data_IF_200173746982
#
_entry.id   IF_200173746982
#
_cell.length_a   1.000
_cell.length_b   1.000
_cell.length_c   1.000
_cell.angle_alpha   90.00
_cell.angle_beta   90.00
_cell.angle_gamma   90.00
#
_symmetry.space_group_name_H-M   'P 1'
#
loop_
_entity.id
_entity.type
_entity.pdbx_description
1 polymer ?
#
# COMPACT_ATOMS: atom_id res chain seq x y z
N UNK A 1 -3.17 2.27 29.98
CA UNK A 1 -2.34 1.44 29.08
C UNK A 1 -2.19 -0.09 29.74
N UNK A 2 -2.88 -1.10 29.73
CA UNK A 2 -2.63 -2.82 30.31
C UNK A 2 -1.39 -2.96 29.63
N UNK A 3 0.05 -2.72 30.08
CA UNK A 3 1.34 -3.04 29.87
C UNK A 3 1.14 -4.55 30.78
N UNK A 4 2.34 -5.21 30.62
CA UNK A 4 2.74 -6.54 31.43
C UNK A 4 2.29 -5.70 33.08
N UNK A 5 2.32 -4.84 33.08
CA UNK A 5 1.92 -3.91 34.66
C UNK A 5 1.21 -3.54 34.96
N UNK A 6 0.14 -4.35 34.35
CA UNK A 6 -1.43 -3.20 34.63
C UNK A 6 -2.10 -3.87 35.37
N UNK A 7 -2.90 -3.17 36.63
CA UNK A 7 -3.33 -3.48 37.72
C UNK A 7 -4.63 -4.88 37.15
N UNK A 8 -5.25 -4.76 36.26
CA UNK A 8 -6.60 -5.35 35.90
C UNK A 8 -5.85 -6.80 35.44
N UNK A 9 -4.39 -7.19 34.36
CA UNK A 9 -3.92 -7.84 34.56
C UNK A 9 -3.82 -9.09 35.69
N UNK A 10 -2.77 -8.43 36.36
CA UNK A 10 -2.34 -8.78 37.54
C UNK A 10 -3.60 -9.27 38.77
N UNK A 11 -4.91 -8.53 38.58
CA UNK A 11 -6.00 -8.94 40.02
C UNK A 11 -6.31 -10.07 38.76
N UNK A 12 -6.91 -10.18 37.91
CA UNK A 12 -7.37 -11.84 36.91
C UNK A 12 -6.10 -12.60 37.31
N UNK A 13 -5.03 -12.18 36.87
CA UNK A 13 -4.19 -14.02 37.09
C UNK A 13 -3.91 -13.91 38.65
N UNK A 14 -4.31 -13.19 39.70
CA UNK A 14 -3.92 -13.75 41.04
C UNK A 14 -5.08 -14.25 41.00
N UNK A 15 -6.39 -13.53 41.15
CA UNK A 15 -7.86 -14.42 40.90
C UNK A 15 -8.02 -15.24 40.61
N UNK A 16 -7.24 -16.16 39.35
CA UNK A 16 -7.40 -17.18 39.25
C UNK A 16 -6.55 -18.50 39.32
N UNK A 17 -5.56 -18.03 39.99
CA UNK A 17 -4.27 -18.26 41.10
C UNK A 17 -5.22 -19.10 42.10
N UNK A 18 -5.39 -17.85 42.62
CA UNK A 18 -6.34 -18.02 44.02
C UNK A 18 -7.47 -19.01 44.12
N UNK A 19 -8.57 -18.90 42.89
CA UNK A 19 -9.86 -20.09 42.08
C UNK A 19 -9.29 -21.19 41.94
N UNK A 20 -8.22 -21.48 41.25
CA UNK A 20 -7.60 -23.00 40.86
C UNK A 20 -6.89 -23.46 42.46
N UNK A 21 -6.04 -22.75 43.27
CA UNK A 21 -5.79 -22.85 44.20
C UNK A 21 -7.30 -23.27 45.25
N UNK A 22 -7.69 -22.73 45.82
CA UNK A 22 -9.22 -23.26 46.39
C UNK A 22 -9.75 -24.52 45.75
N UNK A 23 -10.07 -24.48 44.42
CA UNK A 23 -10.55 -25.85 44.09
C UNK A 23 -10.32 -26.40 44.34
N UNK A 24 -8.58 -26.50 44.04
CA UNK A 24 -7.80 -28.22 44.24
C UNK A 24 -7.51 -28.21 45.66
N UNK A 25 -7.49 -27.42 46.89
CA UNK A 25 -7.80 -27.85 47.69
C UNK A 25 -8.84 -28.52 48.15
N UNK A 26 -9.87 -27.96 48.00
CA UNK A 26 -11.30 -28.38 48.02
C UNK A 26 -11.37 -29.83 47.70
N UNK A 27 -11.08 -29.58 46.23
CA UNK A 27 -11.11 -31.29 46.11
C UNK A 27 -10.46 -32.63 46.16
N UNK A 28 -8.80 -31.90 46.70
CA UNK A 28 -8.50 -32.50 47.43
C UNK A 28 -8.67 -33.14 48.98
N UNK A 29 -9.42 -32.36 49.72
CA UNK A 29 -9.55 -32.54 50.88
C UNK A 29 -10.93 -33.77 51.30
N UNK A 30 -11.85 -33.59 50.17
CA UNK A 30 -12.92 -34.41 49.90
C UNK A 30 -12.78 -35.79 48.63
N UNK A 31 -11.94 -36.71 49.43
CA UNK A 31 -11.88 -37.74 48.97
C UNK A 31 -12.87 -38.72 47.90
N UNK A 32 -14.47 -38.01 48.69
CA UNK A 32 -15.09 -39.12 47.79
C UNK A 32 -16.09 -38.42 46.64
N UNK A 33 -15.62 -37.38 46.19
CA UNK A 33 -16.64 -36.25 45.26
C UNK A 33 -15.95 -36.20 43.86
N UNK A 34 -14.61 -36.89 43.92
CA UNK A 34 -13.61 -37.28 42.80
C UNK A 34 -14.43 -37.32 41.22
N UNK A 35 -15.35 -37.87 41.02
CA UNK A 35 -16.19 -38.00 39.53
C UNK A 35 -17.19 -37.27 39.39
N UNK A 36 -18.28 -36.88 40.40
CA UNK A 36 -19.40 -36.61 40.06
C UNK A 36 -18.88 -34.94 40.31
N UNK A 37 -18.26 -34.34 40.87
CA UNK A 37 -18.13 -32.99 40.98
C UNK A 37 -17.14 -32.30 39.56
N UNK A 38 -16.16 -33.44 39.27
CA UNK A 38 -15.38 -33.16 37.91
C UNK A 38 -16.24 -33.17 37.25
N UNK A 39 -16.86 -33.43 36.72
CA UNK A 39 -18.35 -34.15 35.61
C UNK A 39 -19.35 -32.94 35.24
N UNK A 40 -19.95 -32.30 36.67
CA UNK A 40 -21.11 -31.12 36.73
C UNK A 40 -20.27 -29.81 36.34
N UNK A 41 -19.01 -29.56 36.71
CA UNK A 41 -18.36 -28.30 36.35
C UNK A 41 -17.44 -28.52 34.91
N UNK A 42 -17.54 -29.45 34.47
CA UNK A 42 -17.12 -29.58 33.20
C UNK A 42 -18.59 -29.22 32.41
N UNK A 43 -19.54 -30.02 32.70
CA UNK A 43 -20.81 -29.34 31.87
C UNK A 43 -21.22 -28.16 32.04
N UNK A 44 -21.44 -27.43 33.23
CA UNK A 44 -22.22 -25.77 33.54
C UNK A 44 -21.20 -25.31 33.06
N UNK A 45 -19.50 -25.50 32.37
CA UNK A 45 -18.63 -24.35 32.06
C UNK A 45 -18.78 -24.68 30.21
N UNK A 46 -19.29 -25.78 29.85
CA UNK A 46 -19.88 -25.98 28.51
C UNK A 46 -21.03 -25.45 27.75
N UNK A 47 -22.17 -25.82 28.81
CA UNK A 47 -23.48 -25.39 29.13
C UNK A 47 -23.50 -24.08 28.62
N UNK A 48 -22.39 -22.61 29.51
CA UNK A 48 -22.94 -21.26 29.36
C UNK A 48 -22.37 -21.14 28.23
N UNK A 49 -21.48 -21.66 27.64
CA UNK A 49 -20.47 -20.72 26.64
C UNK A 49 -20.57 -21.19 24.87
N UNK A 50 -21.27 -22.27 24.50
CA UNK A 50 -21.85 -22.35 23.33
C UNK A 50 -22.39 -20.89 22.16
N UNK A 51 -22.87 -20.17 22.26
CA UNK A 51 -22.91 -18.82 22.04
C UNK A 51 -21.64 -17.89 21.88
N UNK A 52 -20.64 -17.97 22.41
CA UNK A 52 -19.48 -17.08 22.57
C UNK A 52 -18.18 -17.94 21.99
N UNK A 53 -17.96 -19.15 21.58
CA UNK A 53 -16.81 -19.93 21.41
C UNK A 53 -15.86 -19.41 20.37
N UNK A 54 -16.09 -18.40 19.50
CA UNK A 54 -15.16 -17.13 18.95
C UNK A 54 -14.23 -16.22 19.67
N UNK A 55 -15.23 -15.72 20.29
CA UNK A 55 -14.59 -14.54 21.22
C UNK A 55 -13.40 -15.24 22.36
N UNK A 56 -13.45 -16.32 22.92
CA UNK A 56 -12.89 -16.97 24.01
C UNK A 56 -11.86 -18.07 23.78
N UNK A 57 -10.82 -17.68 22.75
CA UNK A 57 -9.94 -18.82 22.61
C UNK A 57 -8.95 -18.52 23.58
N UNK A 58 -8.59 -17.35 24.17
CA UNK A 58 -7.79 -17.45 25.44
C UNK A 58 -8.34 -18.14 26.63
N UNK A 59 -9.45 -18.22 26.86
CA UNK A 59 -10.49 -18.95 27.75
C UNK A 59 -10.55 -20.27 27.45
N UNK A 60 -10.81 -20.69 26.60
CA UNK A 60 -10.53 -22.46 25.63
C UNK A 60 -9.23 -23.21 26.28
N UNK A 61 -7.74 -22.08 26.31
CA UNK A 61 -6.58 -22.00 27.02
C UNK A 61 -6.58 -22.73 28.55
N UNK A 62 -7.05 -21.34 28.96
CA UNK A 62 -7.25 -21.87 30.24
C UNK A 62 -8.68 -22.71 31.47
N UNK A 63 -9.05 -23.25 30.11
CA UNK A 63 -10.61 -24.36 30.23
C UNK A 63 -9.43 -25.72 29.57
N UNK A 64 -9.01 -25.89 28.76
CA UNK A 64 -7.71 -27.48 27.99
C UNK A 64 -6.56 -27.40 29.71
N UNK A 65 -6.64 -26.10 30.12
CA UNK A 65 -5.24 -26.27 31.29
C UNK A 65 -6.07 -26.42 32.38
N UNK A 66 -7.55 -26.35 33.06
CA UNK A 66 -8.10 -27.11 33.71
C UNK A 66 -8.79 -28.60 33.63
N UNK A 67 -8.50 -28.83 32.28
CA UNK A 67 -8.93 -30.14 31.86
C UNK A 67 -8.17 -30.99 31.50
N UNK A 68 -6.70 -30.66 31.84
CA UNK A 68 -5.23 -31.44 31.17
C UNK A 68 -4.81 -31.28 33.15
N UNK A 69 -5.21 -30.17 34.00
CA UNK A 69 -4.48 -30.29 34.77
C UNK A 69 -5.40 -30.88 36.61
N UNK A 70 -6.72 -30.69 36.18
CA UNK A 70 -7.69 -31.90 37.14
C UNK A 70 -7.56 -33.27 37.01
N UNK A 71 -7.19 -34.45 36.02
CA UNK A 71 -7.05 -35.70 35.30
C UNK A 71 -5.20 -35.68 35.76
N UNK A 72 -4.25 -34.78 35.59
CA UNK A 72 -2.95 -35.09 35.99
C UNK A 72 -3.51 -35.25 37.76
N UNK A 73 -3.90 -34.29 38.03
CA UNK A 73 -4.16 -33.96 39.31
C UNK A 73 -4.75 -35.23 40.16
N UNK A 74 -5.43 -35.85 39.93
CA UNK A 74 -6.45 -36.88 40.40
C UNK A 74 -5.33 -38.36 39.94
N UNK A 75 -4.45 -38.58 39.28
CA UNK A 75 -3.58 -39.50 38.59
C UNK A 75 -2.26 -39.85 39.61
N UNK A 76 -1.90 -38.24 40.04
CA UNK A 76 -0.48 -38.33 40.78
C UNK A 76 -1.28 -37.65 42.08
N UNK A 77 -1.47 -37.75 43.45
CA UNK A 77 -2.02 -37.53 44.76
C UNK A 77 -1.14 -36.85 45.33
N UNK A 78 0.40 -36.62 44.81
CA UNK A 78 1.01 -35.25 45.92
C UNK A 78 0.49 -33.64 45.30
N UNK A 79 -0.25 -33.63 45.91
CA UNK A 79 -0.87 -31.86 45.80
C UNK A 79 -0.15 -31.01 45.36
N UNK A 80 1.17 -31.23 45.84
CA UNK A 80 2.17 -30.00 45.62
C UNK A 80 2.70 -29.91 44.35
N UNK A 81 3.00 -31.16 43.50
CA UNK A 81 2.44 -30.90 41.66
C UNK A 81 1.39 -30.64 40.77
N UNK A 82 0.05 -30.94 41.43
CA UNK A 82 -0.93 -30.87 40.75
C UNK A 82 -0.96 -28.90 41.00
N UNK A 83 -0.52 -28.28 42.06
CA UNK A 83 -0.71 -26.88 42.42
C UNK A 83 0.57 -26.82 41.39
N UNK A 84 1.84 -26.84 41.37
CA UNK A 84 2.67 -26.50 40.33
C UNK A 84 2.25 -26.25 38.71
N UNK A 85 1.60 -27.55 38.67
CA UNK A 85 0.81 -27.60 37.45
C UNK A 85 -0.04 -26.53 37.33
N UNK A 86 -1.20 -26.67 37.97
CA UNK A 86 -2.02 -25.60 37.21
C UNK A 86 -1.62 -23.50 37.74
N UNK A 87 -0.60 -23.98 37.67
CA UNK A 87 0.10 -22.49 38.38
C UNK A 87 0.76 -22.09 36.95
N UNK A 88 1.94 -23.03 36.48
CA UNK A 88 2.73 -22.92 35.28
C UNK A 88 2.29 -22.74 34.20
N UNK A 89 1.13 -24.05 33.44
CA UNK A 89 1.30 -23.66 32.69
C UNK A 89 -0.16 -22.61 32.19
N UNK A 90 -0.85 -22.05 32.43
CA UNK A 90 -1.67 -20.71 32.64
C UNK A 90 -0.56 -19.82 32.48
N UNK A 91 0.40 -19.66 33.40
CA UNK A 91 1.34 -18.40 33.46
C UNK A 91 2.10 -18.81 31.85
N UNK A 92 2.87 -19.76 31.66
CA UNK A 92 3.34 -20.27 30.28
C UNK A 92 2.48 -19.18 29.07
N UNK A 93 0.75 -19.70 29.17
CA UNK A 93 0.38 -19.50 27.84
C UNK A 93 0.02 -17.60 28.07
N UNK A 94 -0.10 -17.39 29.18
CA UNK A 94 -0.64 -15.78 29.50
C UNK A 94 1.04 -15.22 29.11
N UNK A 95 1.96 -15.47 29.23
CA UNK A 95 3.24 -15.07 28.90
C UNK A 95 3.49 -15.09 27.05
N UNK A 96 2.77 -16.22 26.75
CA UNK A 96 3.15 -16.49 24.99
C UNK A 96 2.49 -15.32 24.65
N UNK A 97 0.86 -15.05 24.92
CA UNK A 97 -0.32 -13.92 24.19
C UNK A 97 0.82 -12.75 24.60
N UNK A 98 2.01 -12.12 25.66
CA UNK A 98 1.80 -11.09 25.97
C UNK A 98 2.94 -11.41 25.42
N UNK A 99 3.73 -12.25 24.80
CA UNK A 99 5.41 -12.42 24.02
C UNK A 99 4.61 -12.16 22.55
N UNK A 100 3.91 -12.65 22.20
CA UNK A 100 3.18 -12.13 20.59
C UNK A 100 2.54 -10.87 20.70
N UNK A 101 1.83 -10.52 21.29
CA UNK A 101 1.47 -8.85 21.60
C UNK A 101 2.33 -7.92 21.41
N UNK A 102 3.26 -8.28 22.65
CA UNK A 102 4.84 -7.28 22.62
C UNK A 102 5.54 -7.62 21.46
N UNK A 103 5.94 -8.61 20.40
CA UNK A 103 6.69 -8.76 19.70
C UNK A 103 6.04 -8.44 18.55
N UNK A 104 4.60 -8.11 18.32
CA UNK A 104 3.43 -7.80 17.10
C UNK A 104 3.94 -5.69 16.87
N UNK A 105 3.63 -5.71 18.47
CA UNK A 105 3.73 -4.14 18.70
C UNK A 105 5.27 -3.73 18.35
N UNK A 106 6.25 -4.49 18.59
CA UNK A 106 7.59 -4.15 18.10
C UNK A 106 7.76 -4.31 16.95
N UNK A 107 7.11 -5.04 15.96
CA UNK A 107 6.86 -4.82 14.28
C UNK A 107 6.17 -3.50 14.07
N UNK A 108 5.27 -3.40 14.52
CA UNK A 108 4.31 -2.34 14.12
C UNK A 108 5.15 -0.86 14.58
N UNK A 109 5.82 -1.11 15.33
CA UNK A 109 6.94 -0.14 15.96
C UNK A 109 7.88 0.33 14.84
N UNK A 110 8.17 -1.10 14.35
CA UNK A 110 9.76 -0.74 13.37
C UNK A 110 8.95 -0.76 12.12
N UNK A 111 7.41 -0.77 11.72
CA UNK A 111 7.15 -0.28 10.41
C UNK A 111 6.62 1.09 10.26
N UNK A 112 6.14 1.77 11.65
CA UNK A 112 6.36 3.00 11.52
C UNK A 112 7.35 3.64 11.30
N UNK A 113 8.63 3.31 12.13
CA UNK A 113 9.46 4.24 11.71
C UNK A 113 10.45 3.78 10.03
N UNK A 114 10.20 2.73 9.16
CA UNK A 114 9.71 2.40 8.14
C UNK A 114 9.42 3.22 7.02
N UNK A 115 8.06 3.48 7.64
CA UNK A 115 7.23 4.15 6.47
C UNK A 115 6.64 5.68 7.81
N UNK A 116 7.64 6.62 7.79
CA UNK A 116 7.37 7.37 8.53
C UNK A 116 6.33 8.51 7.95
N UNK A 117 5.09 9.26 8.74
CA UNK A 117 4.38 10.63 8.23
C UNK A 117 5.27 11.88 7.58
N UNK A 118 4.88 11.91 6.29
CA UNK A 118 6.57 12.64 6.50
C UNK A 118 4.86 14.18 5.55
N UNK A 119 5.38 15.23 5.24
CA UNK A 119 4.41 16.26 5.11
C UNK A 119 5.13 16.34 3.28
N UNK A 120 4.72 16.74 2.28
CA UNK A 120 4.79 17.10 0.62
C UNK A 120 4.92 18.51 0.80
N UNK A 121 4.94 19.06 2.19
CA UNK A 121 4.80 20.70 1.55
C UNK A 121 5.75 21.09 0.64
N UNK A 122 6.94 20.97 1.72
CA UNK A 122 8.68 21.14 1.09
C UNK A 122 8.69 20.71 -0.75
N UNK A 123 8.17 20.00 -1.14
CA UNK A 123 8.11 19.28 -2.34
C UNK A 123 7.32 19.72 -3.61
N UNK A 124 6.48 20.10 -3.26
CA UNK A 124 4.84 21.22 -3.81
C UNK A 124 4.99 22.38 -3.44
N UNK A 125 6.19 22.89 -2.58
CA UNK A 125 6.43 24.21 -2.15
C UNK A 125 6.28 25.58 -3.66
N UNK A 126 6.64 25.38 -5.24
CA UNK A 126 6.29 25.64 -5.69
C UNK A 126 4.57 25.88 -6.44
N UNK A 127 3.61 24.98 -5.31
CA UNK A 127 1.96 25.13 -5.68
C UNK A 127 1.61 26.48 -5.02
N UNK A 128 2.14 26.52 -4.01
CA UNK A 128 1.76 28.05 -3.40
C UNK A 128 1.87 29.41 -3.83
N UNK A 129 2.36 29.19 -5.46
CA UNK A 129 2.55 30.90 -6.31
C UNK A 129 1.62 30.33 -7.14
N UNK A 130 0.93 29.55 -7.49
CA UNK A 130 0.29 29.32 -8.54
C UNK A 130 -1.49 29.57 -7.75
N UNK A 131 -1.97 30.80 -8.43
CA UNK A 131 -3.04 31.41 -8.36
C UNK A 131 -4.64 30.08 -8.80
N UNK A 132 -5.14 29.63 -7.74
CA UNK A 132 -6.51 28.60 -8.10
C UNK A 132 -7.30 28.90 -9.52
N UNK A 133 -7.05 28.35 -10.66
CA UNK A 133 -7.35 28.28 -11.80
C UNK A 133 -8.98 27.61 -11.34
N UNK A 134 -9.75 27.92 -12.02
CA UNK A 134 -11.36 27.57 -12.46
C UNK A 134 -10.88 26.06 -13.52
N UNK A 135 -11.44 25.22 -12.89
CA UNK A 135 -11.92 23.86 -13.35
C UNK A 135 -11.75 24.02 -14.80
N UNK A 136 -10.93 23.58 -15.63
CA UNK A 136 -10.87 23.64 -17.30
C UNK A 136 -12.18 23.33 -18.29
N UNK A 137 -12.76 23.94 -19.10
CA UNK A 137 -13.56 23.51 -19.54
C UNK A 137 -13.44 22.28 -20.28
N UNK A 138 -13.21 20.57 -20.25
CA UNK A 138 -12.69 19.41 -20.51
C UNK A 138 -13.83 19.21 -21.78
N UNK A 139 -12.93 18.84 -22.87
CA UNK A 139 -14.28 17.97 -24.18
C UNK A 139 -15.11 16.94 -23.53
N UNK A 140 -15.84 16.52 -24.03
CA UNK A 140 -16.66 15.24 -23.77
C UNK A 140 -16.07 14.01 -23.91
N UNK A 141 -15.07 13.98 -24.79
CA UNK A 141 -14.07 12.97 -24.89
C UNK A 141 -13.04 12.53 -23.90
N UNK A 142 -12.42 13.68 -23.77
CA UNK A 142 -11.38 13.97 -22.18
C UNK A 142 -11.58 13.72 -20.79
N UNK A 143 -13.20 14.37 -20.83
CA UNK A 143 -14.19 14.36 -19.54
C UNK A 143 -14.09 12.69 -19.05
N UNK A 144 -15.11 11.87 -20.58
CA UNK A 144 -14.82 10.08 -20.38
C UNK A 144 -13.77 9.55 -19.80
N UNK A 145 -13.14 9.79 -20.73
CA UNK A 145 -11.52 9.23 -20.36
C UNK A 145 -11.14 9.59 -18.79
N UNK A 146 -11.03 10.63 -18.46
CA UNK A 146 -10.82 10.76 -16.88
C UNK A 146 -10.87 9.98 -16.26
N UNK A 147 -13.27 10.11 -16.38
CA UNK A 147 -13.76 9.03 -15.57
C UNK A 147 -13.40 7.73 -15.66
N UNK A 148 -12.96 7.15 -17.21
CA UNK A 148 -12.22 5.81 -17.10
C UNK A 148 -10.86 5.17 -16.44
N UNK A 149 -10.01 6.68 -16.38
CA UNK A 149 -8.97 6.24 -16.10
C UNK A 149 -9.59 6.27 -14.33
N UNK A 150 -10.06 7.22 -13.96
CA UNK A 150 -10.38 6.84 -12.28
C UNK A 150 -11.05 5.85 -11.65
N UNK A 151 -12.12 4.97 -12.71
CA UNK A 151 -12.38 3.84 -12.31
C UNK A 151 -11.51 2.44 -12.67
N UNK A 152 -10.90 2.32 -13.10
CA UNK A 152 -9.82 1.65 -13.41
C UNK A 152 -8.93 1.56 -12.14
N UNK A 153 -9.24 2.18 -10.75
CA UNK A 153 -8.02 1.99 -9.63
C UNK A 153 -9.59 1.07 -8.76
N UNK A 154 -8.65 -0.59 -9.12
CA UNK A 154 -9.86 -1.10 -8.15
C UNK A 154 -9.55 -1.03 -6.90
N UNK A 155 -10.12 -1.84 -5.73
CA UNK A 155 -9.92 -1.64 -3.66
C UNK A 155 -8.62 -2.63 -4.20
N UNK A 156 -8.37 -3.60 -4.70
CA UNK A 156 -7.21 -4.30 -4.81
C UNK A 156 -5.79 -3.65 -5.06
N UNK A 157 -5.91 -2.37 -5.83
CA UNK A 157 -4.56 -1.38 -5.79
C UNK A 157 -4.19 -0.59 -4.49
N UNK A 158 -5.65 -0.52 -3.71
CA UNK A 158 -5.09 0.31 -2.29
C UNK A 158 -5.01 -0.66 -0.98
N UNK A 159 -4.60 -2.12 -1.20
CA UNK A 159 -4.42 -3.27 -0.02
C UNK A 159 -2.84 -2.50 0.79
N UNK A 160 -1.84 -1.95 -0.04
CA UNK A 160 -0.97 -1.29 0.52
C UNK A 160 -1.37 -0.04 0.87
N UNK A 161 -2.13 1.13 0.18
CA UNK A 161 -2.68 2.13 1.03
C UNK A 161 -3.23 2.17 2.67
N UNK A 162 -4.39 1.54 2.48
CA UNK A 162 -5.44 0.56 3.47
C UNK A 162 -4.08 0.05 4.91
N UNK A 163 -3.10 -0.44 4.40
CA UNK A 163 -2.12 -1.18 5.63
C UNK A 163 -1.74 -0.20 5.92
N UNK A 164 -1.28 0.75 4.87
CA UNK A 164 -0.61 1.93 5.56
C UNK A 164 -1.26 3.02 6.48
N UNK A 165 -2.52 3.36 5.70
CA UNK A 165 -3.33 4.45 6.83
C UNK A 165 -3.57 3.38 8.18
N UNK A 166 -4.03 1.78 8.51
CA UNK A 166 -4.59 1.39 9.70
C UNK A 166 -2.69 1.48 10.01
N UNK A 167 -1.86 1.37 9.73
CA UNK A 167 -0.48 1.32 10.54
C UNK A 167 -0.73 2.85 10.98
N UNK A 168 -0.66 3.99 10.61
CA UNK A 168 -0.72 5.46 10.93
C UNK A 168 -2.02 5.99 11.66
N UNK A 169 -3.18 5.11 11.54
CA UNK A 169 -4.49 6.12 12.08
C UNK A 169 -4.66 5.85 13.67
N UNK A 170 -5.27 6.85 14.57
CA UNK A 170 -4.86 6.53 15.72
C UNK A 170 -5.96 5.86 15.99
N UNK A 171 -6.84 5.75 15.58
CA UNK A 171 -7.83 4.59 15.69
C UNK A 171 -7.76 2.89 16.09
N UNK A 172 -6.23 2.70 15.08
CA UNK A 172 -5.61 1.57 15.13
C UNK A 172 -5.02 1.83 16.44
N UNK A 173 -4.36 2.91 16.53
CA UNK A 173 -3.34 2.92 17.88
C UNK A 173 -4.04 2.70 19.08
N UNK A 174 -5.16 3.80 18.69
CA UNK A 174 -6.00 3.21 20.34
C UNK A 174 -6.94 2.11 19.90
N UNK A 175 -7.55 1.64 19.49
CA UNK A 175 -7.84 -0.17 19.29
C UNK A 175 -6.75 -1.05 19.80
N UNK A 176 -5.61 -0.78 18.98
CA UNK A 176 -4.50 -1.49 19.64
C UNK A 176 -3.90 -1.68 21.26
N UNK A 177 -4.66 -0.33 21.89
CA UNK A 177 -4.22 -0.34 23.52
C UNK A 177 -5.36 -0.36 24.25
N UNK A 178 -6.85 -0.29 23.82
CA UNK A 178 -7.91 -0.43 24.22
C UNK A 178 -7.72 -1.90 25.05
N UNK A 179 -8.15 -1.83 25.99
CA UNK A 179 -8.03 -3.05 27.19
C UNK A 179 -9.32 -4.14 26.52
N UNK A 180 -8.90 -5.45 26.90
CA UNK A 180 -9.63 -6.56 25.91
C UNK A 180 -9.03 -6.75 24.49
N UNK A 181 -8.49 -7.13 24.53
CA UNK A 181 -7.69 -7.76 23.14
C UNK A 181 -7.57 -7.03 21.97
N UNK A 182 -7.73 -6.05 22.00
CA UNK A 182 -7.53 -5.18 20.65
C UNK A 182 -6.35 -5.86 19.83
N UNK A 183 -5.45 -5.99 20.04
CA UNK A 183 -4.24 -6.37 19.03
C UNK A 183 -4.40 -7.51 18.68
N UNK A 184 -5.01 -9.00 19.27
CA UNK A 184 -5.68 -9.85 18.47
C UNK A 184 -6.44 -10.01 17.34
N UNK A 185 -7.54 -8.99 17.68
CA UNK A 185 -8.45 -8.85 16.73
C UNK A 185 -7.96 -7.92 15.28
N UNK A 186 -7.07 -7.39 15.44
CA UNK A 186 -6.46 -6.67 13.98
C UNK A 186 -6.18 -7.58 13.20
N UNK A 187 -6.22 -7.82 11.83
CA UNK A 187 -5.06 -8.61 10.95
C UNK A 187 -4.25 -8.24 10.54
N UNK A 188 -3.29 -9.35 10.66
CA UNK A 188 -2.09 -9.61 10.80
C UNK A 188 -1.65 -8.34 9.54
N UNK A 189 -0.58 -7.09 9.65
CA UNK A 189 -0.32 -6.45 8.47
C UNK A 189 0.94 -7.62 8.59
N UNK A 190 0.77 -7.66 6.63
CA UNK A 190 2.46 -8.52 6.07
C UNK A 190 3.14 -7.81 5.52
N UNK A 191 4.33 -8.00 5.42
CA UNK A 191 5.55 -7.33 4.72
C UNK A 191 5.01 -7.19 3.40
N UNK A 192 4.39 -8.49 2.93
CA UNK A 192 3.88 -8.39 1.34
C UNK A 192 2.77 -7.36 1.05
N UNK A 193 2.15 -6.49 2.14
CA UNK A 193 1.29 -5.72 2.25
C UNK A 193 1.63 -4.54 2.04
N UNK A 194 2.71 -4.34 2.23
CA UNK A 194 3.55 -2.79 2.43
C UNK A 194 4.32 -2.80 1.49
N UNK A 195 4.94 -3.37 0.92
CA UNK A 195 5.30 -3.95 -0.22
C UNK A 195 5.42 -3.12 -1.27
N UNK A 196 6.26 -1.92 -1.37
CA UNK A 196 5.94 -1.29 -2.58
C UNK A 196 6.68 -1.66 -4.07
N UNK A 197 6.62 -1.29 -5.16
CA UNK A 197 7.45 -1.54 -6.50
C UNK A 197 8.72 -0.81 -6.11
N UNK A 198 9.23 -1.47 -6.78
CA UNK A 198 11.17 -0.80 -6.43
C UNK A 198 10.91 0.05 -7.62
N UNK A 199 11.19 1.35 -7.52
CA UNK A 199 11.71 2.03 -8.56
C UNK A 199 13.53 2.26 -8.85
N UNK A 200 13.38 1.58 -10.31
CA UNK A 200 14.78 1.04 -11.14
C UNK A 200 14.78 1.86 -12.08
N UNK A 201 16.68 2.50 -12.84
CA UNK A 201 16.23 3.26 -13.75
C UNK A 201 16.25 2.38 -14.95
N UNK A 202 15.15 2.99 -15.43
CA UNK A 202 14.65 2.15 -17.23
C UNK A 202 15.41 3.45 -18.36
N UNK A 203 16.44 2.56 -18.73
CA UNK A 203 17.24 3.53 -19.62
C UNK A 203 16.22 3.29 -20.74
N UNK A 204 15.93 3.95 -22.15
CA UNK A 204 15.88 3.96 -23.44
C UNK A 204 16.92 3.86 -24.08
N UNK A 205 16.13 2.57 -24.77
CA UNK A 205 17.25 1.65 -25.73
C UNK A 205 17.74 2.36 -26.57
N UNK A 206 18.45 3.05 -27.02
CA UNK A 206 19.18 4.34 -27.86
C UNK A 206 18.74 3.46 -29.72
N UNK A 207 18.30 4.58 -29.89
CA UNK A 207 17.44 4.42 -31.31
C UNK A 207 19.23 3.36 -32.21
N UNK A 208 19.36 1.93 -32.43
CA UNK A 208 20.84 1.18 -32.98
C UNK A 208 20.91 2.54 -34.63
N UNK A 209 21.85 3.33 -34.78
CA UNK A 209 22.10 3.26 -35.90
C UNK A 209 21.82 2.20 -37.01
N UNK A 210 21.27 2.94 -37.96
CA UNK A 210 20.46 2.21 -39.13
C UNK A 210 21.33 1.00 -39.97
N UNK A 211 22.36 0.53 -39.42
CA UNK A 211 23.40 -0.11 -39.95
C UNK A 211 23.95 -1.77 -39.40
N UNK A 212 23.16 -1.55 -38.22
CA UNK A 212 23.46 -2.89 -36.90
C UNK A 212 22.62 -4.01 -36.74
N UNK A 213 21.27 -3.89 -37.69
CA UNK A 213 20.26 -5.31 -37.76
C UNK A 213 20.89 -6.72 -37.85
N UNK A 214 21.55 -6.92 -37.13
CA UNK A 214 21.45 -9.00 -37.12
C UNK A 214 20.19 -9.67 -36.56
N UNK A 215 19.88 -10.60 -37.58
CA UNK A 215 17.94 -10.72 -37.42
C UNK A 215 17.90 -11.70 -36.17
N UNK A 216 19.22 -12.17 -35.12
CA UNK A 216 18.87 -12.91 -34.03
C UNK A 216 19.04 -12.61 -32.52
N UNK A 217 18.10 -13.32 -32.06
CA UNK A 217 18.07 -13.21 -30.60
C UNK A 217 16.51 -12.00 -30.20
N UNK A 218 15.37 -12.41 -30.54
CA UNK A 218 14.29 -12.28 -29.63
C UNK A 218 13.84 -13.12 -28.71
N UNK A 219 13.84 -13.42 -27.55
CA UNK A 219 12.99 -14.09 -26.57
C UNK A 219 12.90 -13.40 -25.15
N UNK A 220 11.64 -12.60 -25.24
CA UNK A 220 11.62 -12.25 -23.91
C UNK A 220 9.81 -12.75 -23.92
N UNK A 221 9.23 -13.20 -22.75
CA UNK A 221 8.20 -13.44 -22.55
C UNK A 221 7.74 -12.69 -22.03
N UNK A 222 6.74 -11.34 -21.56
CA UNK A 222 5.68 -10.74 -21.16
C UNK A 222 4.60 -9.89 -22.12
N UNK A 223 3.94 -10.60 -23.11
CA UNK A 223 3.23 -9.75 -23.77
C UNK A 223 1.89 -10.23 -23.45
N UNK A 224 1.47 -9.00 -22.78
CA UNK A 224 0.18 -9.02 -22.20
C UNK A 224 -0.65 -8.92 -23.60
N UNK A 225 -1.46 -9.65 -23.96
CA UNK A 225 -2.30 -10.22 -24.90
C UNK A 225 -3.63 -9.45 -25.14
N UNK A 226 -3.28 -8.07 -25.51
CA UNK A 226 -4.72 -7.02 -26.00
C UNK A 226 -4.83 -6.98 -26.82
N UNK A 227 -6.49 -7.01 -27.70
CA UNK A 227 -6.96 -7.41 -28.12
C UNK A 227 -6.74 -6.35 -29.48
N UNK A 228 -6.96 -7.68 -30.62
CA UNK A 228 -6.04 -6.96 -32.19
C UNK A 228 -7.01 -5.95 -33.00
N UNK A 229 -8.43 -5.38 -32.28
CA UNK A 229 -8.85 -4.01 -33.80
C UNK A 229 -8.75 -2.95 -33.13
N UNK A 230 -7.88 -1.86 -34.06
CA UNK A 230 -8.18 -0.60 -33.83
C UNK A 230 -7.39 0.58 -34.92
N UNK A 231 -7.94 1.33 -35.15
CA UNK A 231 -6.51 2.18 -36.25
C UNK A 231 -5.71 2.80 -35.41
N UNK A 232 -4.17 3.33 -35.94
CA UNK A 232 -3.15 3.30 -35.46
C UNK A 232 -2.72 4.80 -34.92
N UNK A 233 -4.22 5.63 -34.56
CA UNK A 233 -4.17 6.64 -34.48
C UNK A 233 -4.23 6.00 -32.93
N UNK A 234 -5.41 5.16 -32.36
CA UNK A 234 -5.35 4.62 -30.98
C UNK A 234 -4.45 3.98 -30.43
N UNK A 235 -3.42 3.19 -31.59
CA UNK A 235 -1.86 2.80 -30.56
C UNK A 235 -1.18 3.92 -30.13
N UNK A 236 -0.54 4.38 -30.48
CA UNK A 236 0.14 5.95 -29.86
C UNK A 236 -0.77 6.66 -28.73
N UNK A 237 -2.04 6.88 -28.64
CA UNK A 237 -2.75 7.39 -27.59
C UNK A 237 -2.75 6.35 -26.61
N UNK A 238 -2.98 4.81 -26.78
CA UNK A 238 -2.73 3.77 -25.74
C UNK A 238 -1.46 3.97 -25.28
N UNK A 239 0.04 4.08 -26.07
CA UNK A 239 1.35 4.17 -25.43
C UNK A 239 1.01 4.98 -24.99
N UNK A 240 1.04 6.66 -24.73
CA UNK A 240 0.98 7.54 -24.14
C UNK A 240 -0.42 7.38 -22.19
N UNK A 241 -1.55 6.62 -22.94
CA UNK A 241 -2.06 6.26 -21.72
C UNK A 241 -1.43 4.93 -20.45
N UNK A 242 -1.22 4.50 -21.18
CA UNK A 242 -0.14 3.15 -20.51
C UNK A 242 0.76 3.74 -19.99
N UNK A 243 2.04 4.51 -20.42
CA UNK A 243 2.94 5.50 -19.67
C UNK A 243 2.17 6.70 -19.07
N UNK A 244 1.09 7.14 -18.59
CA UNK A 244 0.77 7.59 -18.33
C UNK A 244 0.32 7.32 -16.67
N UNK A 245 -0.73 6.04 -16.76
CA UNK A 245 -0.72 5.40 -15.97
C UNK A 245 0.41 4.62 -15.09
N UNK A 246 1.08 4.14 -15.45
CA UNK A 246 2.44 4.20 -14.83
C UNK A 246 3.34 4.89 -14.01
N UNK A 247 3.42 5.62 -14.79
CA UNK A 247 4.13 7.02 -14.09
C UNK A 247 3.35 8.02 -12.57
N UNK A 248 2.02 7.55 -13.25
CA UNK A 248 1.09 7.97 -11.99
C UNK A 248 0.39 6.97 -11.08
N UNK A 249 1.40 5.76 -10.91
CA UNK A 249 1.00 4.32 -10.52
C UNK A 249 0.00 5.02 -9.13
N UNK A 250 -0.88 4.60 -9.12
CA UNK A 250 -1.65 4.63 -7.47
C UNK A 250 -0.99 3.83 -6.53
N UNK A 251 -0.68 3.17 -6.60
CA UNK A 251 -0.07 2.00 -5.34
C UNK A 251 1.01 2.49 -4.70
N UNK A 252 1.72 3.53 -5.92
CA UNK A 252 2.94 3.69 -5.01
C UNK A 252 2.86 5.23 -4.48
N UNK A 253 1.79 5.69 -3.88
CA UNK A 253 0.81 7.22 -3.55
C UNK A 253 1.23 6.49 -2.05
N UNK A 254 1.01 5.64 -1.46
CA UNK A 254 1.30 5.36 -0.21
C UNK A 254 -0.17 5.37 0.41
N UNK A 255 0.01 6.02 1.75
CA UNK A 255 -1.43 6.25 2.48
C UNK A 255 -1.36 8.24 2.30
N UNK A 256 -2.61 8.96 1.99
CA UNK A 256 -2.44 10.09 2.07
C UNK A 256 -3.36 10.36 3.01
N UNK A 257 -3.45 11.77 3.77
CA UNK A 257 -4.42 12.34 4.75
C UNK A 257 -4.23 13.63 4.50
N UNK A 258 -4.12 14.22 3.10
CA UNK A 258 -4.03 15.32 2.85
C UNK A 258 -2.58 15.72 2.45
N UNK A 259 -1.84 16.67 2.45
CA UNK A 259 -0.59 17.13 1.86
C UNK A 259 0.57 16.81 2.77
N UNK A 260 -0.06 17.23 4.13
CA UNK A 260 1.03 17.03 5.30
C UNK A 260 1.23 15.99 5.73
N UNK A 261 0.30 14.85 5.69
CA UNK A 261 0.63 13.75 6.40
C UNK A 261 0.35 12.33 5.38
N UNK A 262 1.17 12.01 4.46
CA UNK A 262 1.57 11.30 3.75
C UNK A 262 3.04 9.73 4.27
N UNK A 263 2.30 8.59 4.21
CA UNK A 263 2.94 7.85 4.85
C UNK A 263 3.51 6.41 3.62
N UNK A 264 4.25 6.17 3.23
CA UNK A 264 5.08 5.60 2.11
C UNK A 264 4.63 6.05 0.98
N UNK A 265 5.09 7.22 0.73
CA UNK A 265 5.08 7.49 -0.48
C UNK A 265 6.35 7.36 -1.47
N UNK A 266 6.02 7.36 -2.69
CA UNK A 266 6.72 7.18 -4.01
C UNK A 266 6.61 8.14 -4.59
N UNK A 267 8.26 8.55 -5.41
CA UNK A 267 8.00 9.59 -6.56
C UNK A 267 7.05 9.47 -7.49
N UNK A 268 6.30 9.75 -8.20
CA UNK A 268 6.20 9.74 -9.68
C UNK A 268 7.02 9.40 -10.59
N UNK A 269 7.49 8.54 -11.07
CA UNK A 269 8.50 7.67 -11.91
C UNK A 269 8.18 6.30 -12.73
N UNK A 270 8.36 6.12 -13.56
CA UNK A 270 8.63 5.44 -14.91
C UNK A 270 8.91 3.66 -13.86
N UNK A 271 8.12 2.92 -13.87
CA UNK A 271 8.67 1.56 -13.55
C UNK A 271 9.01 0.61 -14.56
N UNK A 272 8.39 1.09 -15.35
CA UNK A 272 8.53 0.41 -16.78
C UNK A 272 8.85 0.85 -18.56
N UNK A 273 9.33 0.57 -19.20
CA UNK A 273 8.77 0.98 -21.01
C UNK A 273 7.28 1.31 -21.01
N UNK A 274 7.00 1.81 -21.70
CA UNK A 274 5.70 2.53 -22.50
C UNK A 274 5.57 1.09 -23.41
N UNK A 275 4.25 0.24 -23.32
CA UNK A 275 4.17 -1.31 -24.27
C UNK A 275 4.33 -0.28 -25.64
N UNK A 276 4.91 -0.38 -26.60
CA UNK A 276 4.73 -0.69 -28.02
C UNK A 276 3.58 -1.43 -28.71
N UNK A 277 2.66 -1.48 -29.10
CA UNK A 277 2.13 -2.28 -29.98
C UNK A 277 2.98 -2.54 -30.73
N UNK A 278 2.96 -3.81 -31.54
CA UNK A 278 4.28 -4.34 -32.45
C UNK A 278 5.92 -3.72 -32.38
N UNK A 279 6.26 -4.43 -32.89
CA UNK A 279 7.82 -3.84 -33.65
C UNK A 279 7.56 -2.90 -34.53
N UNK A 280 6.82 -2.67 -34.49
CA UNK A 280 6.14 -1.10 -35.79
C UNK A 280 6.94 0.29 -35.28
N UNK A 281 7.04 0.20 -33.67
CA UNK A 281 7.89 2.09 -33.52
C UNK A 281 8.58 1.39 -32.50
N UNK A 282 9.66 2.12 -32.53
CA UNK A 282 10.45 2.81 -31.44
C UNK A 282 10.81 3.79 -30.47
N UNK A 283 10.26 4.12 -29.13
CA UNK A 283 10.64 5.13 -28.49
C UNK A 283 12.37 5.65 -28.53
N UNK A 284 12.27 6.39 -29.61
CA UNK A 284 13.84 6.93 -29.45
C UNK A 284 14.16 8.18 -28.12
N UNK A 285 13.11 8.63 -27.70
CA UNK A 285 12.95 9.87 -26.76
C UNK A 285 11.84 9.89 -25.79
N UNK A 286 11.74 10.03 -24.70
CA UNK A 286 10.63 10.32 -24.08
C UNK A 286 11.23 11.55 -22.49
N UNK A 287 10.49 12.29 -22.79
CA UNK A 287 11.11 13.24 -21.64
C UNK A 287 9.51 14.19 -21.08
N UNK A 288 9.51 14.25 -19.87
CA UNK A 288 8.51 15.18 -18.75
C UNK A 288 9.06 16.79 -19.49
N UNK A 289 7.50 17.44 -19.90
CA UNK A 289 7.44 18.39 -19.40
C UNK A 289 6.82 18.55 -18.61
N UNK A 290 7.59 20.21 -17.67
CA UNK A 290 7.04 20.55 -16.46
C UNK A 290 6.28 21.97 -16.95
N UNK A 291 4.75 22.18 -16.35
CA UNK A 291 4.12 23.10 -16.17
C UNK A 291 4.11 23.76 -14.87
N UNK A 292 4.20 23.04 -13.93
CA UNK A 292 3.82 24.00 -12.59
C UNK A 292 4.98 24.56 -11.82
N UNK A 293 6.08 23.83 -12.39
CA UNK A 293 7.47 23.92 -11.37
C UNK A 293 8.29 25.09 -12.12
N UNK A 294 8.31 25.31 -13.04
CA UNK A 294 8.83 27.14 -13.74
C UNK A 294 7.86 27.56 -13.93
N UNK A 295 8.01 29.39 -14.12
CA UNK A 295 7.76 30.43 -14.40
C UNK A 295 7.28 29.82 -15.99
N UNK A 296 8.30 29.38 -16.64
CA UNK A 296 7.96 29.15 -18.23
C UNK A 296 7.89 27.91 -17.97
N UNK A 297 6.98 26.85 -19.04
CA UNK A 297 7.57 25.51 -19.35
C UNK A 297 8.33 24.95 -20.01
N UNK A 298 8.81 23.99 -19.09
CA UNK A 298 10.48 23.39 -19.40
C UNK A 298 10.37 21.88 -19.43
N UNK A 299 10.71 21.65 -20.82
CA UNK A 299 11.50 19.51 -21.00
C UNK A 299 12.84 19.48 -19.81
N UNK A 300 12.55 18.06 -19.13
CA UNK A 300 13.36 17.76 -18.64
C UNK A 300 14.35 17.26 -19.72
N UNK A 301 15.49 17.03 -19.68
CA UNK A 301 16.44 16.09 -20.41
C UNK A 301 17.29 14.97 -19.63
N UNK A 302 16.72 13.75 -20.42
CA UNK A 302 17.12 12.65 -19.48
C UNK A 302 17.24 11.56 -20.50
N UNK A 303 18.55 10.69 -20.46
CA UNK A 303 18.38 9.31 -21.18
C UNK A 303 17.70 8.57 -20.73
N UNK A 304 17.55 8.66 -19.63
CA UNK A 304 16.55 7.49 -18.44
C UNK A 304 14.65 8.15 -18.99
N UNK A 305 14.09 6.85 -18.69
CA UNK A 305 12.77 7.34 -18.49
C UNK A 305 12.30 8.35 -17.39
N UNK A 306 11.49 9.21 -17.47
CA UNK A 306 11.13 10.15 -16.15
C UNK A 306 11.02 9.72 -14.64
N UNK A 307 11.87 10.35 -13.75
CA UNK A 307 11.95 10.00 -12.79
C UNK A 307 11.79 11.25 -11.38
N UNK A 308 10.49 11.59 -10.73
CA UNK A 308 10.59 12.69 -9.66
C UNK A 308 11.83 13.12 -8.95
N UNK A 309 11.95 12.03 -8.55
CA UNK A 309 13.40 11.86 -7.45
C UNK A 309 14.24 12.56 -8.60
N UNK A 310 14.54 11.94 -9.10
CA UNK A 310 16.11 12.92 -10.21
C UNK A 310 16.01 14.24 -10.23
N UNK A 311 14.19 14.44 -10.92
CA UNK A 311 14.06 15.79 -11.85
C UNK A 311 13.95 16.57 -10.63
N UNK A 312 13.89 16.67 -9.28
CA UNK A 312 13.75 17.52 -8.38
C UNK A 312 14.95 18.05 -7.80
N UNK A 313 16.53 17.89 -8.77
CA UNK A 313 17.57 18.82 -8.77
C UNK A 313 17.88 19.81 -9.21
N UNK A 314 18.12 20.75 -9.01
CA UNK A 314 18.37 22.20 -9.43
C UNK A 314 19.56 21.53 -10.95
N UNK A 315 20.18 20.95 -10.16
CA UNK A 315 21.00 20.22 -11.63
C UNK A 315 20.78 19.76 -12.36
N UNK A 316 19.17 19.11 -12.86
CA UNK A 316 18.82 18.79 -14.30
C UNK A 316 18.60 19.38 -15.00
N UNK A 317 19.27 18.76 -16.33
CA UNK A 317 19.85 19.61 -17.52
C UNK A 317 17.72 19.73 -17.89
N UNK A 318 17.18 21.21 -18.31
CA UNK A 318 16.13 21.56 -18.94
C UNK A 318 16.23 22.20 -20.26
N UNK A 319 15.60 22.32 -20.88
CA UNK A 319 15.52 23.39 -22.39
C UNK A 319 13.72 23.99 -22.56
N UNK A 320 13.76 25.14 -22.74
CA UNK A 320 12.78 25.73 -23.64
C UNK A 320 11.96 24.66 -24.54
N UNK A 321 10.70 24.70 -24.43
CA UNK A 321 10.14 24.34 -25.62
C UNK A 321 10.17 24.38 -26.75
N UNK A 322 9.82 23.75 -27.26
CA UNK A 322 10.20 23.84 -29.35
C UNK A 322 8.78 24.45 -29.74
N UNK A 323 9.13 24.57 -31.01
CA UNK A 323 7.94 25.26 -31.76
C UNK A 323 6.39 24.23 -31.37
N UNK A 324 7.10 22.87 -31.51
CA UNK A 324 5.90 22.01 -31.94
C UNK A 324 5.21 21.72 -30.48
N UNK A 325 6.07 21.40 -29.61
CA UNK A 325 5.59 21.78 -27.64
C UNK A 325 5.03 22.83 -27.49
N UNK A 326 5.68 23.59 -28.08
CA UNK A 326 4.51 25.05 -27.94
C UNK A 326 2.80 25.29 -27.95
N UNK A 327 2.94 25.03 -29.62
CA UNK A 327 1.76 24.99 -30.04
C UNK A 327 0.50 23.62 -29.32
N UNK A 328 1.06 22.79 -29.63
CA UNK A 328 0.59 21.33 -28.93
C UNK A 328 -0.11 21.36 -27.28
N UNK A 329 0.79 22.50 -26.70
CA UNK A 329 -0.19 22.75 -25.23
C UNK A 329 -1.21 23.28 -25.31
N UNK A 330 -1.25 24.18 -26.48
CA UNK A 330 -2.38 24.79 -26.23
C UNK A 330 -3.50 23.76 -26.71
N UNK A 331 -3.50 22.97 -27.69
CA UNK A 331 -4.47 21.62 -27.93
C UNK A 331 -5.01 20.73 -26.48
N UNK A 332 -3.90 20.66 -25.96
CA UNK A 332 -3.78 19.90 -24.59
C UNK A 332 -4.63 20.88 -23.72
N UNK A 333 -4.87 22.22 -23.53
CA UNK A 333 -4.88 22.94 -22.42
C UNK A 333 -7.18 22.11 -22.68
N UNK A 334 -7.58 22.13 -23.65
CA UNK A 334 -8.82 21.89 -23.81
C UNK A 334 -9.68 20.93 -24.83
N UNK A 335 -8.63 20.13 -25.52
CA UNK A 335 -9.15 19.76 -26.57
C UNK A 335 -9.25 18.16 -26.61
N UNK A 336 -7.51 17.95 -26.40
CA UNK A 336 -7.08 16.38 -26.45
C UNK A 336 -6.50 16.12 -25.81
N UNK A 337 -6.03 14.70 -25.17
CA UNK A 337 -5.14 14.32 -24.59
C UNK A 337 -3.62 13.81 -25.34
N UNK A 338 -3.62 13.46 -26.27
CA UNK A 338 -2.39 13.20 -27.37
C UNK A 338 -2.48 14.23 -28.55
N UNK A 339 -1.26 15.18 -28.86
CA UNK A 339 -0.87 15.83 -30.15
C UNK A 339 -0.13 14.78 -30.96
N UNK A 340 -0.38 14.76 -32.30
CA UNK A 340 0.87 13.40 -32.93
C UNK A 340 1.02 14.49 -34.39
N UNK A 341 2.46 14.83 -34.35
CA UNK A 341 3.05 15.03 -35.89
C UNK A 341 3.68 14.01 -36.16
N UNK A 342 3.56 13.57 -37.69
CA UNK A 342 3.93 12.93 -38.60
C UNK A 342 5.10 13.35 -39.71
N UNK A 343 6.39 12.99 -39.58
CA UNK A 343 7.44 13.45 -40.09
C UNK A 343 8.06 12.16 -40.81
N UNK A 344 7.15 11.62 -41.81
CA UNK A 344 7.99 10.60 -42.62
C UNK A 344 7.56 9.50 -41.61
N UNK A 345 8.84 8.85 -41.10
CA UNK A 345 9.31 7.69 -40.34
C UNK A 345 9.09 8.20 -38.57
N UNK A 346 9.82 9.09 -38.65
CA UNK A 346 9.91 10.28 -37.43
C UNK A 346 8.38 10.60 -36.87
N UNK A 347 7.81 10.56 -35.58
CA UNK A 347 6.76 10.59 -35.25
C UNK A 347 7.00 11.85 -34.15
N UNK A 348 6.55 13.02 -33.85
CA UNK A 348 6.36 13.78 -32.81
C UNK A 348 5.19 13.38 -31.97
N UNK A 349 5.33 13.59 -30.65
CA UNK A 349 4.20 13.37 -29.63
C UNK A 349 4.31 14.06 -28.78
N UNK A 350 3.11 14.75 -28.25
CA UNK A 350 3.10 15.21 -26.77
C UNK A 350 1.78 14.80 -26.00
N UNK A 351 1.93 14.06 -24.77
CA UNK A 351 0.47 13.57 -24.37
C UNK A 351 0.33 14.43 -23.25
N UNK A 352 -0.59 14.71 -22.75
CA UNK A 352 -1.08 15.11 -21.33
C UNK A 352 -1.16 14.34 -20.06
N UNK A 353 -0.78 14.94 -18.97
CA UNK A 353 -0.63 14.69 -17.62
C UNK A 353 -1.51 15.85 -16.87
N UNK A 354 -3.22 15.09 -16.90
CA UNK A 354 -4.04 15.87 -16.07
C UNK A 354 -4.49 15.16 -14.98
N UNK A 355 -5.04 16.07 -14.10
CA UNK A 355 -5.17 16.08 -12.73
C UNK A 355 -6.37 15.10 -12.75
N UNK A 356 -6.57 14.17 -11.79
CA UNK A 356 -7.96 13.23 -11.99
C UNK A 356 -8.06 13.79 -10.09
N UNK A 357 -8.91 12.92 -9.96
CA UNK A 357 -9.56 13.31 -8.37
C UNK A 357 -8.70 12.86 -7.24
N UNK A 358 -8.00 11.96 -7.65
CA UNK A 358 -7.06 11.25 -6.52
C UNK A 358 -5.71 12.11 -6.44
N UNK A 359 -5.11 12.93 -7.91
CA UNK A 359 -4.22 14.02 -7.75
C UNK A 359 -4.70 14.97 -6.49
N UNK A 360 -5.85 15.27 -6.38
CA UNK A 360 -6.37 16.38 -5.25
C UNK A 360 -6.19 15.81 -4.57
N UNK A 361 -5.73 14.66 -3.72
CA UNK A 361 -4.88 14.22 -2.27
C UNK A 361 -3.78 15.18 -1.87
N UNK A 362 -2.82 15.29 -2.79
CA UNK A 362 -1.78 15.98 -2.84
C UNK A 362 -1.24 17.23 -3.35
N UNK A 363 -2.29 17.49 -4.49
CA UNK A 363 -2.00 18.69 -5.11
C UNK A 363 -2.88 19.95 -5.37
N UNK A 364 -2.73 20.83 -5.12
CA UNK A 364 -3.53 22.36 -4.65
C UNK A 364 -4.20 22.17 -6.85
N UNK A 365 -4.91 21.70 -6.99
CA UNK A 365 -5.10 21.74 -8.83
C UNK A 365 -6.53 21.39 -8.65
N UNK A 366 -7.21 22.09 -10.04
CA UNK A 366 -8.50 21.61 -10.34
C UNK A 366 -8.41 20.52 -10.84
N UNK A 367 -9.89 19.34 -11.00
CA UNK A 367 -9.90 17.92 -11.92
C UNK A 367 -9.99 18.30 -13.11
N UNK A 368 -9.11 17.71 -14.02
CA UNK A 368 -9.12 18.12 -15.52
C UNK A 368 -7.74 18.62 -16.10
N UNK A 369 -7.06 19.49 -14.65
CA UNK A 369 -6.03 20.44 -14.72
C UNK A 369 -4.73 19.62 -15.45
N UNK A 370 -4.14 20.32 -16.28
CA UNK A 370 -2.71 20.19 -17.24
C UNK A 370 -1.74 20.38 -16.40
N UNK A 371 -1.22 19.38 -15.37
CA UNK A 371 -0.11 19.35 -14.53
C UNK A 371 1.13 19.07 -15.25
N UNK A 372 1.47 18.51 -16.70
CA UNK A 372 2.54 18.48 -17.59
C UNK A 372 2.28 17.72 -18.73
N UNK A 373 2.95 17.21 -19.04
CA UNK A 373 3.29 15.78 -20.56
C UNK A 373 4.41 15.85 -21.09
N UNK A 374 4.18 14.27 -21.47
CA UNK A 374 5.22 13.94 -21.87
C UNK A 374 5.68 14.12 -23.57
N UNK A 375 6.64 14.05 -23.68
CA UNK A 375 7.17 14.58 -25.29
C UNK A 375 7.82 13.33 -25.70
N UNK A 376 7.30 13.22 -26.64
CA UNK A 376 8.09 11.38 -27.57
C UNK A 376 8.51 12.10 -28.61
N UNK A 377 9.94 10.95 -28.79
CA UNK A 377 9.78 10.95 -30.53
C UNK A 377 10.50 9.47 -30.72
N UNK A 378 9.36 9.11 -32.02
CA UNK A 378 9.04 8.02 -32.31
C UNK A 378 9.32 7.67 -33.30
N UNK A 379 10.16 6.00 -33.96
CA UNK A 379 10.34 5.65 -35.11
C UNK A 379 9.57 5.05 -35.26
N UNK A 380 9.45 4.73 -36.60
CA UNK A 380 8.00 4.02 -37.22
C UNK A 380 9.46 3.08 -37.98
N UNK A 381 9.57 1.60 -37.72
CA UNK A 381 10.34 0.71 -38.21
C UNK A 381 9.75 0.31 -39.38
#
# INVERSE_FOLDING_TARGET
LAGPTSPPLWAAIVFATVMGGVFTWVTHRERSWHAYGALTVGLMLIGCMFPFLWWLFPFFSCLLLAFIGVPLAVIEPSWRKSVLVATIVPSIVIGGVLWQGTARQRRMEAWRGQFPVESLDSRLGYEDVHEKVEPPELSGRVEAELRTSEGRSTPRSNLRSFTLERLHTEASHRFAITQGFGVSRMPSLTERALASHSIYDVTLREPRHEGQYRESEYHDETVWEFDRRGSTGNELADLHWFGADDFLHPAAWGYVDGRRRVSGFLPHAFHQRPPVRRDAYVIGQLNLVSLLRFETPRVYLSGQLPRMDQLSSQETPTRALDAFETEAIGSLHGATDVVIDYQGRQIRMLGALRADSRCLECHQVARGELLGAFTYRITKR
#
